data_IF_589791114557
#
_entry.id   IF_589791114557
#
_cell.length_a   1.000
_cell.length_b   1.000
_cell.length_c   1.000
_cell.angle_alpha   90.00
_cell.angle_beta   90.00
_cell.angle_gamma   90.00
#
_symmetry.space_group_name_H-M   'P 1'
#
loop_
_entity.id
_entity.type
_entity.pdbx_description
1 polymer ?
#
# COMPACT_ATOMS: atom_id res chain seq x y z
N UNK A 1 16.85 4.63 -6.35
CA UNK A 1 16.56 3.23 -5.60
C UNK A 1 14.94 2.61 -6.22
N UNK A 2 15.15 1.44 -5.64
CA UNK A 2 13.97 0.55 -5.54
C UNK A 2 12.44 0.74 -3.89
N UNK A 3 11.54 1.19 -4.55
CA UNK A 3 10.56 1.81 -3.53
C UNK A 3 9.87 1.35 -3.82
N UNK A 4 8.72 0.74 -2.99
CA UNK A 4 7.63 0.27 -2.65
C UNK A 4 6.57 1.05 -1.24
N UNK A 5 5.54 1.96 -2.41
CA UNK A 5 4.77 2.75 -1.84
C UNK A 5 3.18 2.08 -1.56
N UNK A 6 3.22 1.38 -0.16
CA UNK A 6 2.21 0.94 0.07
C UNK A 6 1.09 1.43 0.77
N UNK A 7 -0.15 0.76 -0.38
CA UNK A 7 -1.71 2.09 0.07
C UNK A 7 -2.61 1.51 0.40
N UNK A 8 -3.46 2.05 1.02
CA UNK A 8 -4.98 1.60 1.70
C UNK A 8 -6.07 2.70 1.09
N UNK A 9 -5.94 3.58 0.57
CA UNK A 9 -7.04 4.48 0.17
C UNK A 9 -7.64 5.41 1.37
N UNK A 10 -6.63 5.21 2.29
CA UNK A 10 -7.11 6.22 3.18
C UNK A 10 -7.16 7.79 3.09
N UNK A 11 -7.09 8.66 3.76
CA UNK A 11 -6.21 10.04 4.05
C UNK A 11 -4.84 9.76 3.92
N UNK A 12 -3.85 9.42 4.77
CA UNK A 12 -2.95 9.08 5.02
C UNK A 12 -2.34 8.36 3.62
N UNK A 13 -2.62 7.97 3.01
CA UNK A 13 -2.47 7.48 1.41
C UNK A 13 -1.87 8.77 1.04
N UNK A 14 -2.92 9.44 0.73
CA UNK A 14 -2.95 10.85 0.21
C UNK A 14 -2.42 11.70 0.63
N UNK A 15 -1.93 11.68 1.95
CA UNK A 15 -1.01 12.26 2.69
C UNK A 15 0.30 12.20 1.95
N UNK A 16 0.45 10.51 1.89
CA UNK A 16 2.04 9.97 1.44
C UNK A 16 2.00 10.55 -0.58
N UNK A 17 0.89 10.37 -0.83
CA UNK A 17 0.82 10.63 -2.30
C UNK A 17 1.58 11.98 -2.35
N UNK A 18 0.88 13.15 -1.59
CA UNK A 18 0.91 14.35 -1.56
C UNK A 18 2.43 14.88 -1.83
N UNK A 19 3.25 13.87 -0.82
CA UNK A 19 4.62 13.97 0.05
C UNK A 19 5.49 13.73 -1.15
N UNK A 20 5.46 12.64 -1.56
CA UNK A 20 5.97 12.05 -3.00
C UNK A 20 6.21 12.71 -4.49
N UNK A 21 4.81 13.46 -4.55
CA UNK A 21 4.87 14.35 -5.50
C UNK A 21 5.67 15.42 -5.40
N UNK A 22 5.68 16.03 -3.83
CA UNK A 22 6.19 17.46 -3.89
C UNK A 22 7.81 16.99 -3.59
N UNK A 23 8.21 15.92 -3.37
CA UNK A 23 9.80 15.62 -3.15
C UNK A 23 10.66 14.67 -4.45
N UNK A 24 11.67 15.24 -4.73
CA UNK A 24 11.50 14.83 -6.45
C UNK A 24 12.91 13.87 -5.73
N UNK A 25 13.37 13.43 -4.29
CA UNK A 25 14.09 12.42 -4.56
C UNK A 25 13.70 11.19 -4.40
N UNK A 26 12.07 11.08 -3.79
CA UNK A 26 11.12 9.77 -4.02
C UNK A 26 11.06 9.69 -5.61
N UNK A 27 10.83 10.42 -6.12
CA UNK A 27 9.97 9.88 -7.46
C UNK A 27 11.09 9.90 -8.66
N UNK A 28 12.10 11.21 -8.84
CA UNK A 28 13.05 10.81 -9.70
C UNK A 28 14.50 9.96 -9.44
N UNK A 29 14.54 8.90 -10.68
CA UNK A 29 15.69 8.14 -10.96
C UNK A 29 15.34 6.93 -9.57
N UNK A 30 14.07 6.87 -9.75
CA UNK A 30 13.51 5.93 -8.70
C UNK A 30 12.81 4.49 -9.33
N UNK A 31 12.85 3.41 -9.05
CA UNK A 31 11.70 2.20 -9.25
C UNK A 31 10.65 2.50 -8.53
N UNK A 32 9.30 2.54 -8.58
CA UNK A 32 8.45 2.77 -7.69
C UNK A 32 7.44 1.72 -8.11
N UNK A 33 7.04 0.81 -7.09
CA UNK A 33 5.93 -0.33 -7.48
C UNK A 33 5.06 0.19 -6.06
N UNK A 34 3.22 0.58 -6.31
CA UNK A 34 2.44 0.76 -5.82
C UNK A 34 1.76 -0.23 -5.53
N UNK A 35 1.89 -0.67 -4.37
CA UNK A 35 0.94 -1.53 -3.60
C UNK A 35 0.46 -1.61 -2.51
N UNK A 36 -1.18 -2.64 -2.97
CA UNK A 36 -2.37 -2.45 -2.17
C UNK A 36 -2.31 -4.09 -1.31
N UNK A 37 -3.08 -4.17 -0.97
CA UNK A 37 -3.07 -5.60 0.43
C UNK A 37 -4.76 -5.74 0.25
N UNK A 38 -5.35 -6.37 -0.05
CA UNK A 38 -7.01 -6.40 -0.22
C UNK A 38 -7.13 -7.93 1.06
N UNK A 39 -7.89 -7.12 1.64
CA UNK A 39 -8.18 -7.88 3.00
C UNK A 39 -8.78 -9.31 2.73
N UNK A 40 -8.09 -10.58 3.21
CA UNK A 40 -9.05 -11.83 3.42
C UNK A 40 -10.41 -12.27 3.68
N UNK A 41 -11.48 -12.23 3.11
CA UNK A 41 -12.55 -12.66 3.20
C UNK A 41 -12.62 -13.82 4.04
N UNK A 42 -13.57 -14.44 5.18
CA UNK A 42 -13.87 -15.76 5.87
C UNK A 42 -14.11 -16.79 4.27
N UNK A 43 -13.17 -17.78 4.68
CA UNK A 43 -13.76 -18.98 3.54
C UNK A 43 -14.92 -19.14 3.21
N UNK A 44 -15.55 -19.51 4.23
CA UNK A 44 -17.46 -19.59 4.63
C UNK A 44 -17.71 -18.54 3.22
N UNK A 45 -17.70 -17.62 2.96
CA UNK A 45 -18.12 -16.01 2.64
C UNK A 45 -17.57 -16.58 1.47
N UNK A 46 -16.28 -16.45 0.74
CA UNK A 46 -15.73 -16.92 -0.62
C UNK A 46 -15.88 -18.10 -1.11
N UNK A 47 -16.63 -19.53 -0.44
CA UNK A 47 -16.66 -20.82 -0.69
C UNK A 47 -18.36 -20.71 -1.24
N UNK A 48 -19.40 -19.48 -0.43
CA UNK A 48 -20.51 -19.13 -1.23
C UNK A 48 -20.79 -18.40 -2.47
N UNK A 49 -19.45 -17.64 -2.21
CA UNK A 49 -19.58 -16.28 -3.68
C UNK A 49 -18.96 -17.37 -4.67
N UNK A 50 -18.32 -18.22 -4.52
CA UNK A 50 -18.03 -18.67 -5.97
C UNK A 50 -16.79 -18.12 -5.96
N UNK A 51 -15.34 -18.83 -6.90
CA UNK A 51 -14.47 -17.91 -7.43
C UNK A 51 -14.19 -16.43 -7.85
N UNK A 52 -15.29 -16.88 -9.44
CA UNK A 52 -14.96 -15.62 -9.87
C UNK A 52 -15.71 -14.37 -9.20
N UNK A 53 -16.84 -14.56 -8.68
CA UNK A 53 -16.92 -13.02 -7.33
C UNK A 53 -16.29 -12.57 -6.53
N UNK A 54 -15.40 -13.83 -5.71
CA UNK A 54 -14.59 -13.77 -5.04
C UNK A 54 -13.31 -13.08 -5.70
N UNK A 55 -12.79 -12.89 -6.39
CA UNK A 55 -11.52 -12.70 -7.25
C UNK A 55 -12.45 -11.14 -7.92
N UNK A 56 -13.52 -10.92 -7.98
CA UNK A 56 -13.82 -9.80 -8.61
C UNK A 56 -14.04 -8.71 -7.80
N UNK A 57 -14.41 -9.24 -6.42
CA UNK A 57 -14.10 -8.16 -4.80
C UNK A 57 -13.03 -8.63 -4.40
N UNK A 58 -12.07 -8.68 -4.54
CA UNK A 58 -10.69 -9.15 -4.63
C UNK A 58 -9.72 -7.83 -4.81
N UNK A 59 -10.26 -7.83 -6.43
CA UNK A 59 -9.78 -6.98 -7.28
C UNK A 59 -10.19 -5.52 -7.01
N UNK A 60 -11.43 -5.22 -7.35
CA UNK A 60 -12.36 -3.80 -6.77
C UNK A 60 -11.96 -3.43 -5.57
N UNK A 61 -12.02 -4.04 -4.27
CA UNK A 61 -11.05 -3.77 -3.58
C UNK A 61 -9.50 -3.21 -3.31
N UNK A 62 -8.61 -3.90 -3.98
CA UNK A 62 -7.33 -3.50 -4.41
C UNK A 62 -7.37 -1.73 -5.21
N UNK A 63 -8.33 -1.77 -6.21
CA UNK A 63 -8.90 -0.86 -6.98
C UNK A 63 -8.97 0.44 -6.40
N UNK A 64 -9.53 0.63 -5.24
CA UNK A 64 -10.20 1.61 -4.08
C UNK A 64 -9.04 1.89 -3.81
N UNK A 65 -8.23 1.58 -3.30
CA UNK A 65 -6.25 1.90 -3.27
C UNK A 65 -5.67 3.08 -4.06
N UNK A 66 -5.77 1.70 -5.66
CA UNK A 66 -4.57 2.37 -6.34
C UNK A 66 -5.14 2.68 -7.29
N UNK A 67 -6.52 3.03 -7.82
CA UNK A 67 -6.93 4.03 -8.93
C UNK A 67 -6.72 5.16 -8.58
N UNK A 68 -6.81 6.31 -7.55
CA UNK A 68 -6.58 7.26 -7.24
C UNK A 68 -5.10 7.54 -7.48
N UNK A 69 -4.24 6.49 -7.14
CA UNK A 69 -2.67 6.90 -7.00
C UNK A 69 -2.25 7.31 -8.42
N UNK A 70 -2.95 5.77 -9.12
CA UNK A 70 -2.80 5.67 -10.85
C UNK A 70 -3.13 7.05 -11.55
N UNK A 71 -4.29 7.55 -11.18
CA UNK A 71 -4.81 8.82 -11.62
C UNK A 71 -3.84 9.73 -11.21
N UNK A 72 -3.10 10.10 -10.01
CA UNK A 72 -2.51 10.98 -9.94
C UNK A 72 -1.27 10.77 -10.54
N UNK A 73 -0.50 9.89 -9.98
CA UNK A 73 1.02 9.56 -11.26
C UNK A 73 0.61 9.92 -12.81
N UNK A 74 -0.30 9.59 -13.02
CA UNK A 74 -0.12 9.95 -14.59
C UNK A 74 -0.48 11.15 -15.16
N UNK A 75 -1.16 12.04 -14.27
CA UNK A 75 -1.27 13.27 -14.03
C UNK A 75 0.28 14.30 -14.03
N UNK A 76 0.90 13.72 -12.97
CA UNK A 76 2.15 14.06 -12.64
C UNK A 76 3.03 13.47 -13.53
N UNK A 77 2.98 13.00 -14.42
CA UNK A 77 4.14 12.16 -15.20
C UNK A 77 4.85 11.27 -14.28
N UNK A 78 4.23 10.40 -13.24
CA UNK A 78 5.31 9.50 -12.14
C UNK A 78 5.21 7.97 -13.09
N UNK A 79 6.27 7.29 -13.76
CA UNK A 79 6.11 5.77 -14.21
C UNK A 79 6.33 5.44 -12.44
N UNK A 80 5.32 4.23 -12.60
CA UNK A 80 5.31 3.24 -11.35
C UNK A 80 4.68 1.98 -11.95
N UNK A 81 4.86 1.29 -11.24
CA UNK A 81 3.89 -0.27 -11.15
C UNK A 81 2.75 -0.60 -10.23
N UNK A 82 2.20 -1.32 -11.20
CA UNK A 82 1.12 -1.31 -10.16
C UNK A 82 0.54 -2.76 -9.63
N UNK A 83 1.01 -3.02 -8.31
CA UNK A 83 0.08 -4.74 -7.89
C UNK A 83 -0.34 -4.69 -6.66
N UNK A 84 -1.54 -5.66 -6.50
CA UNK A 84 -1.81 -6.06 -5.18
C UNK A 84 -1.92 -7.81 -4.78
N UNK A 85 -2.45 -8.01 -3.88
CA UNK A 85 -2.34 -9.17 -3.11
C UNK A 85 -3.33 -9.69 -2.18
N UNK A 86 -3.80 -10.79 -1.64
CA UNK A 86 -4.74 -10.92 -0.81
C UNK A 86 -3.63 -11.12 0.13
N UNK A 87 -4.36 -10.63 1.40
CA UNK A 87 -3.79 -11.06 2.83
C UNK A 87 -4.27 -10.08 3.79
N UNK A 88 -2.93 -10.38 4.75
CA UNK A 88 -2.85 -9.11 6.16
C UNK A 88 -1.71 -8.02 5.68
N UNK A 89 -2.07 -6.76 5.77
CA UNK A 89 -1.38 -6.03 5.24
C UNK A 89 0.07 -5.59 5.52
N UNK A 90 0.22 -5.82 6.88
CA UNK A 90 1.52 -5.87 7.62
C UNK A 90 2.89 -7.14 7.15
N UNK A 91 2.15 -8.01 7.10
CA UNK A 91 2.81 -9.33 6.60
C UNK A 91 3.01 -9.28 5.20
N UNK A 92 1.93 -8.57 4.15
CA UNK A 92 2.35 -8.79 2.94
C UNK A 92 3.00 -7.38 1.95
N UNK A 93 2.90 -6.50 2.67
CA UNK A 93 3.91 -5.77 2.69
C UNK A 93 5.45 -5.89 2.81
N UNK A 94 5.31 -6.49 4.33
CA UNK A 94 7.06 -6.80 4.73
C UNK A 94 8.01 -7.75 3.55
N UNK A 95 6.62 -8.86 3.60
CA UNK A 95 7.16 -10.41 2.92
C UNK A 95 7.63 -9.29 1.28
N UNK A 96 6.97 -8.46 0.35
CA UNK A 96 7.03 -8.38 -0.50
C UNK A 96 8.64 -7.31 -0.58
N UNK A 97 8.73 -6.14 0.66
CA UNK A 97 9.49 -5.67 0.90
C UNK A 97 11.14 -6.44 0.68
N UNK A 98 11.10 -7.16 1.33
CA UNK A 98 12.11 -8.30 1.44
C UNK A 98 12.10 -9.26 0.23
N UNK A 99 11.13 -9.98 -0.41
CA UNK A 99 11.28 -10.81 -1.15
C UNK A 99 11.53 -10.49 -2.51
N UNK A 100 11.00 -9.27 -2.85
CA UNK A 100 11.93 -8.31 -4.22
C UNK A 100 12.68 -7.50 -4.23
N UNK A 101 13.18 -7.36 -3.36
CA UNK A 101 14.72 -6.18 -2.89
C UNK A 101 14.33 -4.56 -2.81
N UNK A 102 12.92 -4.72 -2.39
CA UNK A 102 12.88 -3.48 -2.14
C UNK A 102 13.83 -2.21 -1.41
N UNK A 103 14.17 -1.00 -1.74
CA UNK A 103 14.98 -0.20 -0.79
C UNK A 103 14.63 0.39 0.28
N UNK A 104 13.27 0.98 0.21
CA UNK A 104 12.63 1.66 0.90
C UNK A 104 11.08 1.50 0.78
N UNK A 105 10.40 1.56 2.09
CA UNK A 105 8.90 1.17 2.17
C UNK A 105 8.38 2.30 2.44
N UNK A 106 7.32 2.94 1.45
CA UNK A 106 6.83 4.32 2.22
C UNK A 106 5.14 4.48 1.91
N UNK A 107 4.82 4.63 3.24
CA UNK A 107 3.34 4.36 3.60
C UNK A 107 2.88 5.47 4.65
N UNK A 108 1.14 5.59 4.56
CA UNK A 108 1.16 6.44 5.47
C UNK A 108 1.40 6.01 6.92
N UNK A 109 1.42 6.83 8.58
CA UNK A 109 1.58 6.02 9.35
C UNK A 109 0.49 5.86 10.30
N UNK A 110 -0.78 6.14 9.18
CA UNK A 110 -2.49 5.32 9.59
C UNK A 110 -3.10 5.17 8.36
N UNK A 111 -3.93 4.04 8.86
CA UNK A 111 -4.79 4.04 7.93
C UNK A 111 -6.45 4.12 7.84
N UNK A 112 -7.36 3.39 7.49
CA UNK A 112 -8.37 3.39 7.64
C UNK A 112 -9.22 3.29 9.34
N UNK A 113 -9.80 4.29 10.19
CA UNK A 113 -10.29 3.96 11.33
C UNK A 113 -9.17 4.81 12.33
N UNK A 114 -8.19 5.43 12.34
CA UNK A 114 -7.49 5.85 12.77
C UNK A 114 -7.76 6.73 13.85
N UNK A 115 -7.41 6.25 15.19
CA UNK A 115 -7.51 7.32 16.59
C UNK A 115 -6.72 8.63 16.91
N UNK A 116 -7.63 9.42 17.28
CA UNK A 116 -6.62 10.78 16.89
C UNK A 116 -4.89 10.85 18.49
N UNK A 117 -5.60 9.62 19.47
CA UNK A 117 -4.58 9.78 20.19
C UNK A 117 -3.32 8.98 19.86
N UNK A 118 -4.19 7.98 18.98
CA UNK A 118 -2.95 6.64 18.52
C UNK A 118 -1.71 7.61 18.08
N UNK A 119 -0.10 7.45 18.15
CA UNK A 119 0.76 7.77 17.55
C UNK A 119 0.90 6.77 16.52
N UNK A 120 0.79 5.37 15.81
CA UNK A 120 0.89 4.85 14.97
C UNK A 120 -0.13 4.04 14.32
N UNK A 121 -0.52 3.94 13.20
CA UNK A 121 -1.55 2.59 13.14
C UNK A 121 -0.72 1.73 13.41
N UNK A 122 -2.39 0.32 13.72
CA UNK A 122 -1.61 -0.68 13.79
C UNK A 122 -0.96 -1.52 12.80
N UNK A 123 -1.28 -0.97 11.14
CA UNK A 123 -0.43 -1.71 10.17
C UNK A 123 0.84 -1.35 9.96
N UNK A 124 1.37 0.43 10.41
CA UNK A 124 2.28 0.78 10.26
C UNK A 124 3.43 0.08 11.64
N UNK A 125 3.03 -0.04 12.83
CA UNK A 125 3.31 -0.51 14.16
C UNK A 125 3.96 -2.31 13.39
N UNK A 126 3.20 -2.88 13.06
CA UNK A 126 3.22 -4.10 12.39
C UNK A 126 4.13 -4.61 11.70
N UNK A 127 4.38 -3.83 10.10
CA UNK A 127 5.22 -3.18 9.53
C UNK A 127 6.51 -2.86 10.24
N UNK A 128 6.94 -1.93 10.66
CA UNK A 128 7.70 -1.99 11.60
C UNK A 128 8.65 -3.11 12.15
N UNK A 129 7.47 -3.48 13.03
CA UNK A 129 8.57 -5.08 13.62
C UNK A 129 8.55 -6.17 12.93
N UNK A 130 7.96 -5.99 11.44
CA UNK A 130 8.82 -7.56 10.90
C UNK A 130 9.31 -7.15 9.62
N UNK A 131 9.27 -5.66 9.08
CA UNK A 131 9.85 -5.51 7.97
C UNK A 131 11.35 -4.53 8.61
N UNK A 132 12.73 -5.90 7.95
CA UNK A 132 13.97 -4.79 7.65
C UNK A 132 14.81 -3.87 6.80
N UNK A 133 13.78 -3.61 6.15
CA UNK A 133 13.80 -2.47 4.67
C UNK A 133 13.33 -1.46 5.72
N UNK A 134 14.47 -0.23 5.19
CA UNK A 134 13.91 1.39 5.86
C UNK A 134 12.06 1.43 5.25
N UNK A 135 11.61 2.16 6.35
CA UNK A 135 10.25 2.21 6.32
C UNK A 135 10.22 4.29 6.40
N UNK A 136 9.21 4.72 5.22
CA UNK A 136 9.35 5.86 5.47
C UNK A 136 8.03 5.98 5.61
N UNK A 137 6.92 6.40 7.18
CA UNK A 137 5.51 6.75 7.70
C UNK A 137 5.93 8.35 7.27
N UNK A 138 4.86 8.87 6.66
CA UNK A 138 4.17 10.02 6.24
C UNK A 138 2.82 10.24 7.42
N UNK A 139 2.55 11.57 7.72
CA UNK A 139 1.92 11.23 8.99
C UNK A 139 0.51 12.02 8.19
#
# INVERSE_FOLDING_TARGET
>A
MKILFAVDGSDYTRRALDYLATHDWLRRDNAITVFAVALAVPHRAAAMAGPSLTHAYYHDDAEVALRPVRQAFAADGIQAEFAWEIGHPAEAVARKATRDGFELVVMGSHGHGALANVVLGSVATQVLARCKVPVLLIR
#
